data_IF_632363572743
#
_entry.id   IF_632363572743
#
_cell.length_a   1.000
_cell.length_b   1.000
_cell.length_c   1.000
_cell.angle_alpha   90.00
_cell.angle_beta   90.00
_cell.angle_gamma   90.00
#
_symmetry.space_group_name_H-M   'P 1'
#
loop_
_entity.id
_entity.type
_entity.pdbx_description
1 polymer ?
#
# COMPACT_ATOMS: atom_id res chain seq x y z
N UNK A 1 -28.52 4.75 10.99
CA UNK A 1 -27.99 5.65 10.15
C UNK A 1 -27.55 6.66 9.53
N UNK A 2 -26.13 6.90 9.97
CA UNK A 2 -25.99 8.22 9.97
C UNK A 2 -24.32 8.07 8.96
N UNK A 3 -24.09 9.52 8.25
CA UNK A 3 -22.96 9.55 7.54
C UNK A 3 -21.50 9.02 8.46
N UNK A 4 -21.79 9.11 10.10
CA UNK A 4 -20.69 9.21 10.44
C UNK A 4 -19.49 8.00 10.56
N UNK A 5 -19.93 6.66 9.83
CA UNK A 5 -19.43 5.64 9.16
C UNK A 5 -18.31 5.48 8.11
N UNK A 6 -19.32 6.33 6.99
CA UNK A 6 -18.54 7.10 6.02
C UNK A 6 -16.97 8.17 6.43
N UNK A 7 -17.18 8.42 7.35
CA UNK A 7 -16.10 9.86 7.60
C UNK A 7 -14.96 9.04 8.12
N UNK A 8 -14.99 7.81 8.64
CA UNK A 8 -14.06 7.32 9.61
C UNK A 8 -13.75 5.64 8.66
N UNK A 9 -13.18 6.24 7.47
CA UNK A 9 -12.77 5.31 6.50
C UNK A 9 -12.87 4.53 5.17
N UNK A 10 -14.79 4.96 5.63
CA UNK A 10 -15.28 3.06 4.91
C UNK A 10 -15.86 2.59 6.07
N UNK A 11 -15.51 2.83 7.38
CA UNK A 11 -15.91 1.54 8.18
C UNK A 11 -17.46 1.04 8.08
N UNK A 12 -18.13 -0.36 8.16
CA UNK A 12 -18.88 -0.29 7.70
C UNK A 12 -19.55 -1.37 9.19
N UNK A 13 -19.03 -1.40 9.86
CA UNK A 13 -19.59 -1.86 11.41
C UNK A 13 -20.06 -3.95 11.22
N UNK A 14 -18.87 -4.03 10.94
CA UNK A 14 -19.07 -5.70 10.54
C UNK A 14 -17.63 -6.47 11.64
N UNK A 15 -17.46 -5.23 12.42
CA UNK A 15 -15.84 -6.04 13.35
C UNK A 15 -14.92 -5.25 13.03
N UNK A 16 -14.95 -3.82 12.61
CA UNK A 16 -13.36 -2.54 12.55
C UNK A 16 -13.32 -2.45 14.07
N UNK A 17 -11.90 -2.33 14.05
CA UNK A 17 -11.74 -1.75 15.60
C UNK A 17 -11.38 -0.29 15.26
N UNK A 18 -11.93 0.54 16.88
CA UNK A 18 -11.77 1.88 16.81
C UNK A 18 -10.66 2.06 17.74
N UNK A 19 -9.71 2.67 17.30
CA UNK A 19 -8.77 3.67 18.15
C UNK A 19 -9.40 4.84 18.91
N UNK A 20 -9.46 5.06 20.33
CA UNK A 20 -10.08 6.30 20.93
C UNK A 20 -8.96 6.81 21.84
N UNK A 21 -8.69 8.25 21.92
CA UNK A 21 -7.74 9.00 22.90
C UNK A 21 -8.31 9.92 23.03
N UNK A 22 -7.65 9.94 24.25
CA UNK A 22 -7.75 11.87 25.09
C UNK A 22 -6.62 12.06 24.83
N UNK A 23 -5.57 11.99 24.25
CA UNK A 23 -3.95 12.19 24.40
C UNK A 23 -4.19 13.96 23.50
N UNK A 24 -3.93 14.95 24.46
CA UNK A 24 -4.09 15.74 24.39
C UNK A 24 -3.30 17.06 22.62
N UNK A 25 -1.88 15.91 22.67
CA UNK A 25 -1.13 16.39 21.34
C UNK A 25 -1.63 15.39 20.61
N UNK A 26 -2.41 14.44 20.48
CA UNK A 26 -3.00 13.87 19.46
C UNK A 26 -4.09 14.49 19.25
N UNK A 27 -5.29 14.94 19.66
CA UNK A 27 -6.67 15.43 19.69
C UNK A 27 -6.36 17.23 19.09
N UNK A 28 -5.02 17.97 19.85
CA UNK A 28 -4.79 18.99 19.27
C UNK A 28 -4.38 19.11 17.71
N UNK A 29 -3.85 18.80 17.32
CA UNK A 29 -2.78 18.17 15.66
C UNK A 29 -3.74 17.72 15.10
N UNK A 30 -4.57 17.04 15.37
CA UNK A 30 -5.49 16.75 14.13
C UNK A 30 -6.62 17.39 13.41
N UNK A 31 -6.53 17.35 12.00
CA UNK A 31 -7.26 18.23 11.51
C UNK A 31 -8.63 17.38 11.18
N UNK A 32 -9.39 18.31 11.30
CA UNK A 32 -10.89 18.23 10.88
C UNK A 32 -10.85 18.05 9.73
N UNK A 33 -11.25 17.33 9.15
CA UNK A 33 -10.81 17.47 7.61
C UNK A 33 -12.88 17.27 7.32
N UNK A 34 -13.17 17.69 5.59
CA UNK A 34 -14.57 17.02 5.32
C UNK A 34 -14.40 15.10 4.78
N UNK A 35 -15.33 14.90 5.31
CA UNK A 35 -15.50 13.71 4.92
C UNK A 35 -15.66 13.29 3.48
N UNK A 36 -14.96 12.09 3.00
CA UNK A 36 -14.68 11.89 1.86
C UNK A 36 -15.58 10.80 1.66
N UNK A 37 -16.44 10.69 0.56
CA UNK A 37 -17.57 9.33 0.27
C UNK A 37 -16.25 8.90 -0.72
N UNK A 38 -15.66 7.77 -0.80
CA UNK A 38 -15.04 7.03 -1.59
C UNK A 38 -16.44 5.82 -2.46
N UNK A 39 -16.57 6.62 -3.70
CA UNK A 39 -17.55 5.65 -4.43
C UNK A 39 -16.96 4.43 -5.70
N UNK A 40 -17.05 3.67 -4.93
CA UNK A 40 -16.34 2.38 -6.05
C UNK A 40 -17.12 1.76 -6.93
N UNK A 41 -16.27 1.72 -7.46
CA UNK A 41 -17.28 0.48 -8.67
C UNK A 41 -17.38 -1.11 -8.21
N UNK A 42 -18.44 -1.76 -8.18
CA UNK A 42 -19.20 -3.02 -8.22
C UNK A 42 -17.93 -3.76 -9.29
N UNK A 43 -17.60 -4.88 -8.47
CA UNK A 43 -17.22 -6.04 -9.46
C UNK A 43 -18.12 -6.82 -10.27
N UNK A 44 -18.11 -6.88 -11.64
CA UNK A 44 -18.70 -7.36 -12.68
C UNK A 44 -18.92 -9.10 -11.90
N UNK A 45 -20.78 -9.27 -11.89
CA UNK A 45 -21.03 -10.16 -11.78
C UNK A 45 -20.15 -11.88 -12.28
N UNK A 46 -19.53 -12.82 -11.61
CA UNK A 46 -18.95 -14.11 -12.69
C UNK A 46 -19.26 -15.08 -12.03
N UNK A 47 -19.55 -16.45 -12.08
CA UNK A 47 -19.42 -17.44 -12.26
C UNK A 47 -18.27 -17.35 -11.27
N UNK A 48 -17.44 -17.91 -9.88
CA UNK A 48 -16.27 -18.52 -9.95
C UNK A 48 -15.61 -19.18 -10.09
N UNK A 49 -14.66 -19.42 -10.84
CA UNK A 49 -13.60 -20.64 -11.00
C UNK A 49 -12.67 -20.68 -9.69
N UNK A 50 -12.07 -22.10 -9.98
CA UNK A 50 -10.80 -22.68 -9.16
C UNK A 50 -9.66 -21.61 -9.39
N UNK A 51 -9.25 -21.00 -10.65
CA UNK A 51 -8.56 -20.13 -10.90
C UNK A 51 -8.70 -18.65 -10.41
N UNK A 52 -9.70 -18.16 -10.40
CA UNK A 52 -10.36 -16.66 -9.69
C UNK A 52 -9.75 -16.16 -7.90
N UNK A 53 -10.39 -18.54 -7.29
CA UNK A 53 -9.98 -18.48 -5.89
C UNK A 53 -8.38 -18.50 -5.67
N UNK A 54 -7.48 -18.69 -6.39
CA UNK A 54 -5.90 -18.70 -6.54
C UNK A 54 -5.74 -17.39 -6.71
N UNK A 55 -6.23 -16.78 -7.81
CA UNK A 55 -6.04 -15.26 -8.10
C UNK A 55 -6.39 -14.18 -7.01
N UNK A 56 -7.56 -14.71 -6.20
CA UNK A 56 -7.92 -13.99 -5.46
C UNK A 56 -7.14 -13.89 -3.82
N UNK A 57 -6.06 -14.87 -3.98
CA UNK A 57 -5.60 -15.51 -2.80
C UNK A 57 -4.37 -14.89 -2.77
N UNK A 58 -3.93 -15.06 -4.33
CA UNK A 58 -2.69 -14.65 -4.57
C UNK A 58 -3.03 -12.56 -4.56
N UNK A 59 -3.84 -12.28 -4.56
CA UNK A 59 -3.62 -10.45 -4.72
C UNK A 59 -3.99 -10.27 -3.09
N UNK A 60 -4.80 -11.14 -2.32
CA UNK A 60 -4.80 -10.86 -1.06
C UNK A 60 -3.40 -10.68 0.28
N UNK A 61 -2.21 -11.15 -0.51
CA UNK A 61 -1.34 -10.72 -0.26
C UNK A 61 -0.25 -10.09 -0.43
N UNK A 62 -0.81 -9.09 -1.13
CA UNK A 62 -0.10 -7.49 -1.44
C UNK A 62 0.14 -6.54 -0.44
N UNK A 63 0.85 -5.64 -0.81
CA UNK A 63 1.54 -4.54 0.18
C UNK A 63 0.96 -3.21 -0.09
N UNK A 64 -0.04 -3.28 -1.39
CA UNK A 64 -0.37 -2.21 -2.02
C UNK A 64 -0.99 -0.75 -0.62
N UNK A 65 -1.56 -1.35 0.50
CA UNK A 65 -2.39 -0.60 1.76
C UNK A 65 -1.14 0.23 2.56
N UNK A 66 -0.41 -0.71 3.05
CA UNK A 66 1.01 -0.27 3.53
C UNK A 66 2.14 0.88 2.79
N UNK A 67 2.27 0.43 1.01
CA UNK A 67 2.64 1.36 0.62
C UNK A 67 1.78 2.32 0.00
N UNK A 68 0.14 2.43 -0.11
CA UNK A 68 -0.47 3.71 -0.05
C UNK A 68 -0.37 5.13 0.71
N UNK A 69 -0.58 4.28 1.85
CA UNK A 69 -0.44 4.32 3.12
C UNK A 69 0.51 5.14 3.82
N UNK A 70 1.76 4.84 2.99
CA UNK A 70 3.24 5.12 3.60
C UNK A 70 3.31 6.61 2.46
N UNK A 71 2.71 6.37 1.29
CA UNK A 71 2.59 7.95 0.16
C UNK A 71 2.18 8.43 0.57
N UNK A 72 1.04 8.57 1.15
CA UNK A 72 -0.19 9.81 1.68
C UNK A 72 0.72 10.26 2.73
N UNK A 73 1.40 9.29 3.74
CA UNK A 73 1.65 10.22 5.10
C UNK A 73 3.01 11.07 4.76
N UNK A 74 3.84 10.22 3.73
CA UNK A 74 4.58 11.48 3.01
C UNK A 74 4.32 12.30 2.32
N UNK A 75 3.27 12.74 1.49
CA UNK A 75 2.72 13.96 0.99
C UNK A 75 2.50 14.62 2.43
N UNK A 76 1.66 14.21 3.48
CA UNK A 76 1.71 15.13 4.71
C UNK A 76 3.00 15.80 5.02
N UNK A 77 3.74 14.86 5.05
CA UNK A 77 5.40 15.27 5.45
C UNK A 77 5.77 16.80 4.08
N UNK A 78 5.80 16.16 3.31
CA UNK A 78 6.00 17.35 2.27
C UNK A 78 4.94 18.68 2.48
N UNK A 79 3.42 18.24 2.20
CA UNK A 79 3.10 19.31 2.24
C UNK A 79 3.10 20.47 3.72
N UNK A 80 3.79 19.97 4.58
CA UNK A 80 4.30 20.93 5.88
C UNK A 80 5.59 22.07 5.77
N UNK A 81 5.91 21.96 4.55
CA UNK A 81 6.74 22.91 4.24
C UNK A 81 6.44 23.88 3.13
N UNK A 82 5.18 23.98 2.83
CA UNK A 82 4.42 24.97 2.23
C UNK A 82 3.42 25.56 2.91
N UNK A 83 3.49 26.75 2.99
CA UNK A 83 2.49 28.09 3.14
C UNK A 83 0.84 27.37 3.00
N UNK A 84 -0.03 27.87 4.37
CA UNK A 84 -1.57 27.14 3.41
C UNK A 84 -1.69 28.45 2.63
N UNK A 85 -2.52 27.71 1.24
CA UNK A 85 -2.80 29.09 0.01
C UNK A 85 -1.76 29.04 -1.12
N UNK A 86 -0.59 28.08 -0.84
CA UNK A 86 0.46 28.27 -1.89
C UNK A 86 -0.64 26.96 -2.60
N UNK A 87 0.15 27.70 -4.15
CA UNK A 87 0.03 26.20 -5.10
C UNK A 87 -0.08 24.61 -4.75
N UNK A 88 1.43 24.70 -4.33
CA UNK A 88 2.05 23.39 -3.88
C UNK A 88 1.13 22.88 -2.35
N UNK A 89 1.09 23.71 -1.85
CA UNK A 89 -0.18 23.30 -0.50
C UNK A 89 -1.43 22.51 -1.23
N UNK A 90 -1.84 23.54 -1.88
CA UNK A 90 -3.26 23.11 -1.90
C UNK A 90 -3.09 21.89 -3.57
N UNK A 91 -2.49 21.73 -4.35
CA UNK A 91 -2.16 20.29 -5.12
C UNK A 91 -1.91 19.70 -4.04
N UNK A 92 -1.04 19.56 -2.85
CA UNK A 92 -0.87 18.14 -1.84
C UNK A 92 -2.21 18.15 -1.30
N UNK A 93 -3.28 18.92 -0.80
CA UNK A 93 -3.85 18.76 0.16
C UNK A 93 -5.13 17.60 -1.22
N UNK A 94 -5.30 17.97 -2.56
CA UNK A 94 -6.11 17.64 -3.08
C UNK A 94 -5.32 15.81 -3.48
N UNK A 95 -4.36 15.70 -3.70
CA UNK A 95 -3.33 14.69 -3.67
C UNK A 95 -3.88 13.78 -2.10
N UNK A 96 -3.57 14.39 -1.22
CA UNK A 96 -3.75 13.35 0.14
C UNK A 96 -5.40 13.17 -0.14
N UNK A 97 -6.62 14.20 -0.29
CA UNK A 97 -7.77 13.61 -0.42
C UNK A 97 -8.07 12.55 -1.28
N UNK A 98 -7.29 12.74 -2.52
CA UNK A 98 -7.26 11.10 -3.70
C UNK A 98 -6.29 9.74 -2.77
N UNK A 99 -5.67 10.38 -1.88
CA UNK A 99 -4.91 9.18 -1.11
C UNK A 99 -6.22 8.03 -0.69
N UNK A 100 -7.04 9.03 0.14
CA UNK A 100 -7.59 7.92 0.78
C UNK A 100 -8.26 7.13 0.03
N UNK A 101 -8.72 7.34 -1.77
CA UNK A 101 -9.58 6.91 -2.73
C UNK A 101 -8.87 5.58 -2.63
N UNK A 102 -7.22 5.89 -3.09
CA UNK A 102 -5.97 4.56 -3.27
C UNK A 102 -6.57 4.16 -2.36
N UNK A 103 -6.22 4.26 -0.72
CA UNK A 103 -6.26 3.31 0.66
C UNK A 103 -7.35 2.43 0.43
N UNK A 104 -8.62 3.22 0.32
CA UNK A 104 -9.69 2.30 0.69
C UNK A 104 -9.98 1.16 -0.68
N UNK A 105 -9.28 1.50 -1.90
CA UNK A 105 -9.48 0.67 -3.09
C UNK A 105 -8.59 -0.41 -3.05
N UNK A 106 -7.37 0.01 -2.07
CA UNK A 106 -6.28 -0.93 -1.27
C UNK A 106 -6.76 -1.97 -0.32
N UNK A 107 -7.51 -1.64 0.35
CA UNK A 107 -8.80 -1.98 1.19
C UNK A 107 -9.47 -3.53 0.66
N UNK A 108 -10.21 -2.84 -0.71
CA UNK A 108 -11.60 -3.75 -0.64
C UNK A 108 -11.28 -4.36 -2.25
N UNK A 109 -9.59 -4.41 -2.58
CA UNK A 109 -9.11 -5.07 -4.02
C UNK A 109 -9.27 -6.99 -3.70
N UNK A 110 -9.58 -7.29 -2.10
CA UNK A 110 -9.83 -8.33 -2.20
C UNK A 110 -10.97 -8.58 -2.45
N UNK A 111 -12.21 -8.28 -2.73
CA UNK A 111 -13.48 -7.75 -2.84
C UNK A 111 -13.93 -7.85 -4.39
N UNK A 112 -12.60 -7.72 -5.52
CA UNK A 112 -12.64 -7.39 -7.19
C UNK A 112 -12.68 -6.23 -7.28
N UNK A 113 -13.01 -5.29 -6.59
CA UNK A 113 -12.93 -3.98 -6.82
C UNK A 113 -11.71 -4.04 -7.54
N UNK A 114 -11.77 -3.22 -8.95
CA UNK A 114 -10.77 -2.78 -10.22
C UNK A 114 -9.97 -1.70 -8.92
N UNK A 115 -9.22 -1.30 -8.74
CA UNK A 115 -8.84 -0.12 -8.29
C UNK A 115 -7.45 0.39 -9.72
N UNK A 116 -7.71 1.67 -9.71
CA UNK A 116 -6.87 2.66 -10.54
C UNK A 116 -5.63 2.48 -9.33
N UNK A 117 -4.20 2.46 -10.20
CA UNK A 117 -3.11 2.79 -9.26
C UNK A 117 -2.71 4.38 -8.72
N UNK A 118 -2.18 4.67 -7.54
CA UNK A 118 -2.11 6.14 -7.42
C UNK A 118 -0.97 6.18 -8.95
N UNK A 119 -0.84 7.43 -9.50
CA UNK A 119 0.01 8.29 -10.42
C UNK A 119 1.41 8.10 -10.20
N UNK A 120 2.21 7.24 -10.68
CA UNK A 120 3.19 7.43 -10.31
C UNK A 120 4.44 8.63 -10.30
N UNK A 121 4.03 9.56 -10.83
CA UNK A 121 4.75 11.30 -10.93
C UNK A 121 4.39 11.92 -9.15
N UNK A 122 3.35 11.46 -8.43
CA UNK A 122 2.94 11.95 -7.24
C UNK A 122 4.03 11.12 -6.31
N UNK A 123 4.61 10.04 -6.25
CA UNK A 123 5.66 9.60 -5.41
C UNK A 123 7.00 9.04 -5.57
N UNK A 124 7.60 9.29 -7.27
CA UNK A 124 8.67 9.06 -7.90
C UNK A 124 9.18 9.99 -8.45
N UNK A 125 10.50 10.32 -8.74
CA UNK A 125 11.40 11.52 -9.35
C UNK A 125 11.44 10.64 -10.64
N UNK A 126 11.55 9.62 -11.01
CA UNK A 126 11.91 9.06 -12.12
C UNK A 126 10.73 9.47 -13.16
N UNK A 127 9.52 9.25 -12.62
CA UNK A 127 8.30 9.48 -13.53
C UNK A 127 7.89 10.73 -13.69
N UNK A 128 8.86 11.80 -13.04
CA UNK A 128 9.15 13.34 -13.56
C UNK A 128 10.30 13.43 -14.09
N UNK A 129 10.68 12.45 -14.81
CA UNK A 129 12.16 13.13 -15.69
C UNK A 129 11.58 14.03 -17.14
N UNK A 130 12.23 14.88 -17.21
CA UNK A 130 11.78 15.51 -18.77
C UNK A 130 13.12 14.92 -19.34
N UNK A 131 12.28 15.16 -20.51
CA UNK A 131 12.24 13.95 -21.76
C UNK A 131 12.99 15.35 -22.86
N UNK A 132 13.13 15.12 -23.77
CA UNK A 132 13.81 16.12 -25.07
C UNK A 132 12.38 16.39 -25.85
N UNK A 133 11.71 15.30 -25.64
CA UNK A 133 10.09 15.28 -26.80
C UNK A 133 8.80 15.76 -26.26
N UNK A 134 9.05 16.06 -24.62
CA UNK A 134 8.04 17.05 -23.89
C UNK A 134 8.00 18.11 -24.31
N UNK A 135 6.32 18.78 -24.25
CA UNK A 135 6.25 19.89 -24.43
C UNK A 135 6.32 20.86 -23.46
N UNK A 136 6.57 22.27 -23.77
CA UNK A 136 6.45 23.14 -22.81
C UNK A 136 5.70 23.11 -21.30
N UNK A 137 4.07 22.35 -21.47
CA UNK A 137 3.04 22.64 -20.60
C UNK A 137 3.51 21.51 -19.66
N UNK A 138 4.04 19.80 -20.52
CA UNK A 138 4.43 18.94 -20.08
C UNK A 138 5.71 19.13 -18.92
N UNK A 139 6.31 19.46 -19.26
CA UNK A 139 7.53 20.20 -18.81
C UNK A 139 7.41 20.94 -17.52
N UNK A 140 6.48 22.35 -17.58
CA UNK A 140 6.01 22.65 -16.60
C UNK A 140 5.19 21.92 -15.58
N UNK A 141 4.42 20.85 -15.46
CA UNK A 141 3.96 19.96 -14.87
C UNK A 141 5.12 19.06 -14.06
N UNK A 142 5.71 18.29 -15.37
CA UNK A 142 6.92 17.54 -14.51
C UNK A 142 7.78 18.03 -13.23
N UNK A 143 8.09 19.35 -13.24
CA UNK A 143 8.95 20.91 -12.48
C UNK A 143 7.82 21.09 -11.28
N UNK A 144 6.26 21.21 -10.98
CA UNK A 144 5.59 21.15 -10.16
C UNK A 144 5.62 19.76 -9.53
N UNK A 145 5.74 19.02 -10.37
CA UNK A 145 5.55 17.55 -9.72
C UNK A 145 6.89 17.39 -8.54
N UNK A 146 8.39 17.57 -9.40
CA UNK A 146 9.10 17.57 -8.94
C UNK A 146 9.43 18.25 -7.29
N UNK A 147 8.75 19.44 -7.56
CA UNK A 147 9.13 20.25 -6.33
C UNK A 147 8.20 19.41 -5.11
N UNK A 148 7.02 19.09 -5.64
CA UNK A 148 6.06 18.66 -4.71
C UNK A 148 6.49 16.74 -4.00
N UNK A 149 7.10 16.19 -4.86
CA UNK A 149 7.27 14.84 -5.19
C UNK A 149 7.30 13.87 -3.77
N UNK A 150 6.71 12.76 -3.54
CA UNK A 150 6.41 12.06 -2.21
C UNK A 150 7.28 11.09 -2.38
N UNK A 151 8.71 11.25 -2.59
CA UNK A 151 9.74 10.60 -2.93
C UNK A 151 9.97 9.63 -2.09
N UNK A 152 9.98 10.37 -0.69
CA UNK A 152 11.01 9.65 0.51
C UNK A 152 10.49 9.01 1.43
N UNK A 153 10.29 7.92 2.33
CA UNK A 153 9.81 7.72 3.26
C UNK A 153 8.89 8.56 4.39
N UNK A 154 8.06 8.35 4.98
CA UNK A 154 7.44 9.14 6.28
C UNK A 154 8.75 9.40 6.76
N UNK A 155 8.26 10.67 7.88
CA UNK A 155 9.64 11.23 8.73
C UNK A 155 9.71 10.30 9.61
N UNK A 156 8.72 9.30 10.30
CA UNK A 156 8.45 8.36 11.39
C UNK A 156 9.80 7.09 10.65
N UNK A 157 9.28 7.32 9.48
CA UNK A 157 10.02 5.89 9.27
C UNK A 157 11.40 5.90 8.95
N UNK A 158 11.71 7.27 8.96
CA UNK A 158 13.47 7.60 8.86
C UNK A 158 14.20 6.78 10.55
N UNK A 159 13.31 6.94 11.08
CA UNK A 159 14.09 6.45 12.37
C UNK A 159 14.41 5.31 12.65
N UNK A 160 12.86 4.62 12.33
CA UNK A 160 12.79 3.33 12.47
C UNK A 160 13.24 2.47 11.80
N UNK A 161 12.99 2.45 9.99
CA UNK A 161 13.73 1.85 9.52
C UNK A 161 14.94 1.33 9.40
N UNK A 162 15.90 1.78 9.78
CA UNK A 162 17.40 1.37 9.77
C UNK A 162 17.70 0.49 10.88
N UNK A 163 16.66 0.64 12.18
CA UNK A 163 16.77 -0.78 12.97
C UNK A 163 15.96 -1.74 12.81
N UNK A 164 14.69 -1.51 12.06
CA UNK A 164 13.85 -2.51 11.59
C UNK A 164 14.25 -3.11 10.65
N UNK A 165 14.98 -2.80 9.53
CA UNK A 165 15.79 -3.10 8.12
C UNK A 165 17.08 -4.33 8.80
N UNK A 166 18.04 -3.92 10.35
CA UNK A 166 18.90 -4.36 10.63
C UNK A 166 18.13 -5.73 11.48
N UNK A 167 17.20 -5.86 12.04
CA UNK A 167 15.93 -6.66 13.07
C UNK A 167 15.77 -7.77 11.99
N UNK A 168 15.57 -7.21 10.49
CA UNK A 168 14.99 -7.61 9.87
C UNK A 168 15.79 -9.02 8.71
N UNK A 169 17.00 -7.83 8.50
CA UNK A 169 18.33 -8.93 7.66
C UNK A 169 18.73 -10.01 8.64
N UNK A 170 18.96 -9.66 9.99
CA UNK A 170 19.66 -10.78 10.74
C UNK A 170 18.38 -11.71 11.37
N UNK A 171 17.35 -11.68 11.06
CA UNK A 171 15.86 -12.16 10.91
C UNK A 171 16.19 -13.42 9.73
N UNK A 172 16.09 -13.08 8.80
CA UNK A 172 16.91 -13.71 7.47
C UNK A 172 17.28 -14.49 7.32
N UNK A 173 18.65 -13.79 7.77
CA UNK A 173 19.86 -14.67 7.62
C UNK A 173 19.61 -16.07 8.56
N UNK A 174 18.94 -15.51 9.74
CA UNK A 174 18.60 -16.64 10.62
C UNK A 174 17.37 -17.60 10.20
N UNK A 175 16.42 -17.18 9.67
CA UNK A 175 15.66 -17.96 8.55
C UNK A 175 16.33 -19.04 7.81
N UNK A 176 16.69 -18.42 6.73
CA UNK A 176 17.90 -19.16 5.63
C UNK A 176 18.84 -20.68 6.32
N UNK A 177 18.98 -19.86 7.56
CA UNK A 177 19.93 -21.05 8.28
C UNK A 177 19.01 -22.46 9.01
N UNK A 178 17.86 -21.75 9.58
CA UNK A 178 17.03 -22.93 10.07
C UNK A 178 16.08 -23.72 8.78
N UNK A 179 16.08 -23.24 7.81
CA UNK A 179 14.88 -23.25 6.71
C UNK A 179 13.71 -23.78 7.35
N UNK A 180 13.05 -23.06 6.69
CA UNK A 180 11.05 -23.87 6.99
C UNK A 180 11.35 -24.79 6.85
N UNK A 181 11.25 -25.72 8.23
CA UNK A 181 11.60 -27.43 7.90
C UNK A 181 9.81 -27.54 8.08
N UNK A 182 8.90 -27.67 6.73
CA UNK A 182 7.50 -28.54 6.66
C UNK A 182 8.20 -29.67 6.26
N UNK A 183 7.04 -30.94 7.10
CA UNK A 183 7.57 -31.92 7.10
C UNK A 183 9.05 -32.76 7.17
N UNK A 184 9.79 -32.19 8.00
CA UNK A 184 11.15 -32.13 8.30
C UNK A 184 12.02 -31.95 7.80
N UNK A 185 11.62 -31.53 6.70
CA UNK A 185 12.52 -31.30 5.40
C UNK A 185 12.97 -29.77 4.70
N UNK A 186 13.44 -29.11 4.18
CA UNK A 186 13.77 -27.89 3.69
C UNK A 186 12.91 -27.68 2.14
N UNK A 187 12.65 -26.59 2.11
CA UNK A 187 11.88 -26.90 0.65
C UNK A 187 12.70 -27.09 -1.03
N UNK A 188 14.18 -26.76 -0.11
CA UNK A 188 15.05 -27.16 -1.84
C UNK A 188 15.34 -28.68 -1.31
N UNK A 189 15.73 -29.15 -0.03
CA UNK A 189 15.23 -31.13 -0.22
C UNK A 189 14.39 -31.28 -0.87
N UNK A 190 12.54 -30.73 -0.16
CA UNK A 190 11.93 -30.91 -0.75
C UNK A 190 11.90 -31.20 -2.47
N UNK A 191 12.39 -30.34 -2.99
CA UNK A 191 12.54 -29.82 -4.23
C UNK A 191 12.63 -30.67 -5.04
N UNK A 192 14.12 -31.32 -4.63
CA UNK A 192 15.51 -32.75 -5.17
C UNK A 192 14.40 -34.17 -4.24
N UNK A 193 13.64 -34.28 -3.78
CA UNK A 193 12.86 -35.21 -3.13
C UNK A 193 12.16 -36.08 -4.84
N UNK A 194 12.67 -37.42 -5.00
CA UNK A 194 12.52 -38.11 -6.15
C UNK A 194 10.89 -38.63 -6.11
N UNK A 195 10.91 -39.05 -4.42
CA UNK A 195 9.35 -39.34 -4.29
C UNK A 195 8.33 -38.41 -3.17
N UNK A 196 7.69 -37.93 -4.12
CA UNK A 196 6.72 -36.64 -3.16
C UNK A 196 6.02 -37.59 -2.62
N UNK A 197 5.44 -37.26 -1.79
CA UNK A 197 3.39 -37.19 -1.35
C UNK A 197 2.91 -36.21 -2.19
N UNK A 198 1.79 -36.81 -2.17
CA UNK A 198 0.82 -35.78 -2.39
C UNK A 198 0.54 -34.35 -1.56
N UNK A 199 0.89 -34.08 -0.55
CA UNK A 199 0.76 -33.09 0.60
C UNK A 199 1.86 -32.46 -0.27
N UNK A 200 3.25 -32.69 -0.20
CA UNK A 200 4.62 -32.29 -0.59
C UNK A 200 4.26 -31.69 -1.46
N UNK A 201 3.75 -32.60 -2.90
CA UNK A 201 3.28 -31.72 -3.59
C UNK A 201 2.77 -30.79 -3.80
N UNK A 202 1.96 -30.38 -3.40
CA UNK A 202 0.85 -29.13 -3.02
C UNK A 202 1.61 -28.00 -2.37
N UNK A 203 2.30 -28.61 -1.47
CA UNK A 203 3.23 -27.18 -0.51
C UNK A 203 4.11 -26.68 -1.72
N UNK A 204 4.63 -27.75 -2.41
CA UNK A 204 5.87 -27.22 -3.30
C UNK A 204 5.02 -25.93 -4.82
N UNK A 205 3.64 -26.93 -4.82
CA UNK A 205 3.38 -25.85 -5.93
C UNK A 205 2.47 -24.67 -5.80
N UNK A 206 2.19 -24.53 -3.89
CA UNK A 206 2.12 -23.35 -3.77
C UNK A 206 3.36 -22.86 -3.22
N UNK A 207 4.33 -23.21 -2.88
CA UNK A 207 5.28 -22.65 -2.40
C UNK A 207 5.80 -21.58 -3.66
N UNK A 208 5.73 -22.81 -5.29
CA UNK A 208 6.33 -21.83 -6.74
C UNK A 208 5.51 -21.02 -7.12
N UNK A 209 3.83 -20.72 -6.44
CA UNK A 209 3.11 -19.65 -7.11
C UNK A 209 3.44 -18.75 -6.07
N UNK A 210 4.07 -18.90 -5.10
CA UNK A 210 4.25 -17.59 -4.66
C UNK A 210 5.93 -16.91 -5.24
N UNK A 211 6.49 -17.26 -5.34
CA UNK A 211 8.03 -16.34 -5.98
C UNK A 211 7.65 -15.69 -7.35
N UNK A 212 7.95 -14.44 -7.13
CA UNK A 212 7.31 -13.63 -8.62
C UNK A 212 8.04 -14.04 -9.50
#
# INVERSE_FOLDING_TARGET
WDTTTHATNGADKDGDMYFLTDNKVLVENTLNLPCIMCVQRKAPKKIVEEKDLILANKNSFGDDIGKTTNRVTTMFDVQARFAVGTEEHDILAYRIICGELYQQNAIDKVKGIVAKPMPKEWYSRDANRIADTDTPEIIQRKEMNNTIVADKKPYFMRYIYPDLMKKYNTYIKNADKKSIRQFGVSVKELQHKKNKTPEEQEFLRYYEMKLP
#
